data_IF_148562689290
#
_entry.id   IF_148562689290
#
_cell.length_a   1.000
_cell.length_b   1.000
_cell.length_c   1.000
_cell.angle_alpha   90.00
_cell.angle_beta   90.00
_cell.angle_gamma   90.00
#
_symmetry.space_group_name_H-M   'P 1'
#
loop_
_entity.id
_entity.type
_entity.pdbx_description
1 polymer ?
#
# COMPACT_ATOMS: atom_id res chain seq x y z
N UNK A 1 19.87 -33.96 40.25
CA UNK A 1 18.99 -34.67 39.25
C UNK A 1 18.34 -33.45 38.57
N UNK A 2 18.48 -32.62 37.94
CA UNK A 2 18.30 -31.94 37.17
C UNK A 2 17.33 -32.18 36.14
N UNK A 3 16.24 -31.92 35.88
CA UNK A 3 15.50 -32.51 34.76
C UNK A 3 15.70 -31.30 33.62
N UNK A 4 15.86 -31.45 32.90
CA UNK A 4 16.09 -30.73 32.04
C UNK A 4 15.15 -30.46 30.58
N UNK A 5 13.64 -30.06 31.33
CA UNK A 5 12.43 -29.92 30.87
C UNK A 5 13.15 -28.88 29.46
N UNK A 6 12.48 -29.08 28.28
CA UNK A 6 12.06 -28.49 27.39
C UNK A 6 13.63 -28.68 26.32
N UNK A 7 13.93 -29.70 26.03
CA UNK A 7 14.82 -29.51 24.69
C UNK A 7 13.82 -29.06 23.28
N UNK A 8 14.02 -27.56 23.02
CA UNK A 8 13.54 -26.78 22.06
C UNK A 8 13.92 -27.86 20.84
N UNK A 9 13.08 -28.70 20.04
CA UNK A 9 13.83 -29.30 18.82
C UNK A 9 14.11 -28.27 17.88
N UNK A 10 15.06 -27.67 17.64
CA UNK A 10 15.49 -26.86 16.49
C UNK A 10 14.98 -27.12 15.00
N UNK A 11 14.17 -26.43 14.70
CA UNK A 11 14.27 -26.75 12.82
C UNK A 11 15.29 -27.02 12.20
N UNK A 12 15.50 -27.72 10.93
CA UNK A 12 16.23 -27.84 10.32
C UNK A 12 16.69 -26.50 9.50
N UNK A 13 17.79 -25.87 10.07
CA UNK A 13 17.75 -24.57 9.33
C UNK A 13 17.53 -24.48 7.73
N UNK A 14 16.60 -23.69 7.58
CA UNK A 14 16.03 -23.57 5.59
C UNK A 14 17.35 -22.13 5.64
N UNK A 15 18.31 -22.12 4.59
CA UNK A 15 19.28 -21.60 3.70
C UNK A 15 20.27 -21.19 4.67
N UNK A 16 20.11 -22.35 5.91
CA UNK A 16 21.19 -21.71 7.02
C UNK A 16 20.53 -20.59 8.25
N UNK A 17 19.41 -20.59 8.31
CA UNK A 17 18.88 -19.52 8.90
C UNK A 17 17.63 -20.17 9.79
N UNK A 18 17.86 -20.54 11.23
CA UNK A 18 16.74 -20.84 12.06
C UNK A 18 15.71 -20.53 11.95
N UNK A 19 15.87 -19.12 12.23
CA UNK A 19 14.88 -17.84 12.22
C UNK A 19 13.82 -17.64 11.20
N UNK A 20 14.45 -18.36 10.01
CA UNK A 20 13.33 -18.52 8.97
C UNK A 20 13.07 -19.67 8.82
N UNK A 21 13.14 -20.50 9.46
CA UNK A 21 12.85 -22.03 9.27
C UNK A 21 11.74 -21.69 10.49
N UNK A 22 11.57 -20.88 11.89
CA UNK A 22 10.67 -20.65 12.58
C UNK A 22 9.43 -19.72 11.93
N UNK A 23 10.00 -18.85 11.37
CA UNK A 23 9.42 -17.79 10.77
C UNK A 23 7.80 -18.53 9.79
N UNK A 24 8.99 -19.21 9.01
CA UNK A 24 7.82 -20.21 7.32
C UNK A 24 7.20 -21.28 8.36
N UNK A 25 7.76 -22.20 8.90
CA UNK A 25 6.56 -23.11 10.07
C UNK A 25 5.78 -21.93 11.19
N UNK A 26 5.46 -20.99 11.55
CA UNK A 26 5.34 -20.03 12.60
C UNK A 26 3.64 -19.63 11.05
N UNK A 27 4.71 -19.48 9.60
CA UNK A 27 3.36 -19.06 9.15
C UNK A 27 2.17 -19.97 8.25
N UNK A 28 2.92 -21.27 7.98
CA UNK A 28 2.30 -22.14 7.73
C UNK A 28 1.44 -22.92 8.93
N UNK A 29 1.90 -22.45 10.01
CA UNK A 29 0.93 -23.25 11.46
C UNK A 29 -0.18 -22.07 11.03
N UNK A 30 -0.19 -21.18 11.03
CA UNK A 30 -1.22 -19.61 11.42
C UNK A 30 -1.74 -20.08 10.03
N UNK A 31 -1.54 -20.20 8.96
CA UNK A 31 -2.12 -20.86 7.49
C UNK A 31 -3.65 -22.45 7.47
N UNK A 32 -2.44 -23.48 7.86
CA UNK A 32 -3.36 -24.46 8.57
C UNK A 32 -4.67 -23.92 9.63
N UNK A 33 -4.24 -22.82 10.51
CA UNK A 33 -5.34 -22.83 11.60
C UNK A 33 -6.20 -21.53 10.71
N UNK A 34 -6.40 -20.72 10.12
CA UNK A 34 -6.88 -20.15 9.48
C UNK A 34 -7.83 -21.13 8.23
N UNK A 35 -7.05 -22.13 7.52
CA UNK A 35 -8.02 -23.08 7.02
C UNK A 35 -8.83 -23.86 7.82
N UNK A 36 -8.54 -24.52 9.25
CA UNK A 36 -9.59 -24.96 9.81
C UNK A 36 -10.23 -24.43 10.46
N UNK A 37 -10.49 -22.96 10.38
CA UNK A 37 -11.35 -22.30 11.04
C UNK A 37 -12.02 -21.96 10.08
N UNK A 38 -11.81 -21.67 8.87
CA UNK A 38 -12.84 -21.71 7.60
C UNK A 38 -13.76 -22.83 7.57
N UNK A 39 -13.05 -24.25 7.49
CA UNK A 39 -13.70 -25.11 7.50
C UNK A 39 -14.53 -25.49 8.21
N UNK A 40 -14.27 -25.06 9.48
CA UNK A 40 -14.89 -25.26 10.68
C UNK A 40 -15.81 -24.39 11.06
N UNK A 41 -16.41 -23.39 9.61
CA UNK A 41 -17.69 -22.63 9.35
C UNK A 41 -17.53 -21.46 11.08
N UNK A 42 -16.24 -21.27 11.61
CA UNK A 42 -15.70 -20.45 12.76
C UNK A 42 -15.58 -19.04 12.09
N UNK A 43 -15.38 -19.11 10.94
CA UNK A 43 -15.09 -17.60 10.15
C UNK A 43 -16.45 -16.90 9.98
N UNK A 44 -16.39 -15.28 10.72
CA UNK A 44 -17.81 -14.57 10.08
C UNK A 44 -17.83 -14.28 8.69
N UNK A 45 -18.78 -13.66 8.06
CA UNK A 45 -19.13 -13.35 6.61
C UNK A 45 -18.22 -12.46 6.31
N UNK A 46 -18.31 -11.66 7.51
CA UNK A 46 -17.05 -10.34 7.07
C UNK A 46 -15.92 -10.30 6.77
N UNK A 47 -15.34 -11.73 7.59
CA UNK A 47 -13.80 -12.43 7.37
C UNK A 47 -13.50 -13.17 5.69
N UNK A 48 -12.96 -12.85 4.78
CA UNK A 48 -12.39 -13.05 3.80
C UNK A 48 -11.06 -13.80 4.32
N UNK A 49 -11.40 -14.98 3.26
CA UNK A 49 -9.51 -15.64 3.05
C UNK A 49 -9.63 -15.49 1.86
N UNK A 50 -8.06 -15.14 1.56
CA UNK A 50 -7.15 -15.31 0.10
C UNK A 50 -5.98 -15.94 0.54
N UNK A 51 -6.14 -17.15 0.09
CA UNK A 51 -4.59 -18.00 0.55
C UNK A 51 -4.39 -17.27 2.26
N UNK A 52 -3.26 -17.42 2.63
CA UNK A 52 -2.90 -16.82 4.06
C UNK A 52 -2.75 -15.37 4.26
N UNK A 53 -3.40 -14.48 3.17
CA UNK A 53 -4.23 -13.20 3.79
C UNK A 53 -5.80 -13.46 4.27
N UNK A 54 -6.14 -12.95 5.30
CA UNK A 54 -7.34 -12.32 5.94
C UNK A 54 -7.54 -11.47 5.16
N UNK A 55 -8.52 -10.80 4.84
CA UNK A 55 -9.74 -9.65 4.55
C UNK A 55 -10.99 -9.27 5.39
N UNK A 56 -10.58 -8.32 5.76
CA UNK A 56 -12.01 -7.47 6.91
C UNK A 56 -13.11 -6.61 6.17
N UNK A 57 -14.10 -7.20 5.78
CA UNK A 57 -15.07 -6.35 5.15
C UNK A 57 -15.76 -5.53 5.77
N UNK A 58 -15.78 -4.38 5.27
CA UNK A 58 -16.99 -3.44 6.03
C UNK A 58 -17.65 -2.81 5.19
N UNK A 59 -18.73 -2.17 5.38
CA UNK A 59 -20.09 -1.26 4.61
C UNK A 59 -19.96 0.20 5.07
N UNK A 60 -19.62 -0.01 6.10
CA UNK A 60 -19.54 1.21 7.11
C UNK A 60 -18.63 2.87 6.64
N UNK A 61 -17.70 2.38 5.83
CA UNK A 61 -17.06 3.46 5.26
C UNK A 61 -17.67 4.07 4.20
N UNK A 62 -18.65 3.53 3.67
CA UNK A 62 -19.50 4.16 2.30
C UNK A 62 -20.25 5.57 2.93
N UNK A 63 -21.04 5.31 4.37
CA UNK A 63 -21.58 6.85 4.58
C UNK A 63 -20.78 7.75 4.53
N UNK A 64 -19.72 7.66 5.24
CA UNK A 64 -18.44 8.39 4.89
C UNK A 64 -18.05 9.22 3.60
N UNK A 65 -17.72 7.95 2.58
CA UNK A 65 -17.86 8.34 1.04
C UNK A 65 -18.46 9.21 0.73
N UNK A 66 -20.38 8.63 0.97
CA UNK A 66 -21.34 9.66 0.39
C UNK A 66 -21.21 11.08 1.09
N UNK A 67 -20.64 11.09 2.06
CA UNK A 67 -20.63 12.73 2.89
C UNK A 67 -19.73 13.27 2.28
N UNK A 68 -18.34 12.68 1.61
CA UNK A 68 -17.15 13.42 0.90
C UNK A 68 -17.44 13.68 -0.38
N UNK A 69 -17.89 12.76 -1.02
CA UNK A 69 -18.58 12.98 -2.53
C UNK A 69 -19.51 14.34 -2.90
N UNK A 70 -20.29 14.72 -1.88
CA UNK A 70 -21.76 15.61 -2.13
C UNK A 70 -20.96 16.86 -3.22
N UNK A 71 -19.39 16.92 -2.94
CA UNK A 71 -19.10 18.56 -3.86
C UNK A 71 -18.77 17.28 -5.00
N UNK A 72 -19.88 17.05 -5.80
CA UNK A 72 -19.65 16.27 -6.85
C UNK A 72 -18.59 17.05 -8.09
N UNK A 73 -19.23 18.30 -8.22
CA UNK A 73 -18.40 18.75 -9.43
C UNK A 73 -17.17 18.82 -8.89
N UNK A 74 -16.62 19.45 -8.24
CA UNK A 74 -15.46 19.72 -7.31
C UNK A 74 -14.04 18.55 -7.77
N UNK A 75 -14.77 17.42 -7.05
CA UNK A 75 -14.41 15.85 -7.76
C UNK A 75 -14.04 15.56 -9.19
N UNK A 76 -14.71 15.92 -9.54
CA UNK A 76 -15.20 15.62 -11.25
C UNK A 76 -13.96 16.97 -11.87
N UNK A 77 -14.01 17.80 -11.56
CA UNK A 77 -12.86 18.76 -11.79
C UNK A 77 -11.46 18.00 -11.41
N UNK A 78 -11.40 18.14 -9.99
CA UNK A 78 -10.12 17.47 -9.51
C UNK A 78 -9.27 16.64 -10.10
N UNK A 79 -9.96 15.32 -10.06
CA UNK A 79 -9.95 13.96 -11.29
C UNK A 79 -9.92 14.10 -12.62
N UNK A 80 -10.21 15.15 -12.86
CA UNK A 80 -9.97 15.38 -14.37
C UNK A 80 -8.45 15.92 -14.67
N UNK A 81 -8.28 16.71 -14.19
CA UNK A 81 -6.18 17.37 -13.81
C UNK A 81 -5.81 15.69 -13.55
N UNK A 82 -6.05 15.16 -12.35
CA UNK A 82 -5.54 13.81 -12.17
C UNK A 82 -5.27 12.64 -13.20
N UNK A 83 -6.60 12.74 -14.01
CA UNK A 83 -6.23 11.94 -14.76
C UNK A 83 -4.86 12.29 -16.07
N UNK A 84 -4.60 13.47 -16.16
CA UNK A 84 -3.77 14.26 -17.10
C UNK A 84 -2.21 13.72 -16.37
N UNK A 85 -1.99 14.12 -14.95
CA UNK A 85 -1.54 13.77 -14.10
C UNK A 85 -0.68 12.33 -14.22
N UNK A 86 -1.78 11.61 -14.09
CA UNK A 86 -1.67 10.04 -14.29
C UNK A 86 -1.41 9.24 -15.16
N UNK A 87 -1.68 9.96 -16.35
CA UNK A 87 -1.02 9.99 -18.14
C UNK A 87 0.54 10.10 -18.31
N UNK A 88 0.66 11.62 -17.03
CA UNK A 88 2.28 11.76 -17.31
C UNK A 88 2.96 11.07 -16.96
N UNK A 89 2.92 10.63 -15.39
CA UNK A 89 3.25 10.01 -14.85
C UNK A 89 3.40 8.27 -15.06
N UNK A 90 2.77 7.73 -15.71
CA UNK A 90 2.04 6.30 -16.63
C UNK A 90 3.32 6.28 -17.79
N UNK A 91 3.77 7.53 -18.39
CA UNK A 91 4.21 7.36 -19.69
C UNK A 91 5.61 7.62 -18.83
N UNK A 92 6.46 8.64 -17.81
CA UNK A 92 7.35 8.29 -17.51
C UNK A 92 7.94 7.65 -16.74
N UNK A 93 7.07 6.70 -15.76
CA UNK A 93 7.29 5.35 -15.43
C UNK A 93 7.70 4.66 -16.46
N UNK A 94 6.57 4.27 -17.46
CA UNK A 94 7.27 3.36 -18.52
C UNK A 94 8.15 3.59 -19.06
N UNK A 95 8.80 4.94 -19.48
CA UNK A 95 10.12 5.47 -20.02
C UNK A 95 11.01 4.56 -19.02
N UNK A 96 10.99 5.22 -17.67
CA UNK A 96 12.05 4.91 -16.60
C UNK A 96 11.96 3.43 -16.32
N UNK A 97 10.74 2.61 -16.45
CA UNK A 97 11.44 1.08 -16.71
C UNK A 97 12.24 0.82 -17.40
N UNK A 98 11.97 0.67 -18.89
CA UNK A 98 12.53 0.75 -19.94
C UNK A 98 14.00 1.01 -19.95
N UNK A 99 14.36 2.29 -19.44
CA UNK A 99 15.26 2.67 -19.27
C UNK A 99 16.41 1.67 -18.19
N UNK A 100 15.68 1.70 -17.05
CA UNK A 100 16.11 0.45 -16.02
C UNK A 100 16.57 -0.77 -16.25
N UNK A 101 15.56 -1.41 -17.62
CA UNK A 101 15.93 -2.85 -17.77
C UNK A 101 16.91 -2.66 -19.11
N UNK A 102 16.87 -1.57 -19.74
CA UNK A 102 18.40 -1.39 -21.00
C UNK A 102 19.71 -1.45 -19.78
N UNK A 103 19.67 -0.56 -18.59
CA UNK A 103 20.79 -0.52 -17.96
C UNK A 103 21.11 -1.68 -17.31
N UNK A 104 20.09 -2.42 -16.95
CA UNK A 104 20.26 -4.09 -16.11
C UNK A 104 20.79 -4.58 -16.84
N UNK A 105 20.58 -4.69 -17.99
CA UNK A 105 20.79 -5.89 -19.82
C UNK A 105 22.68 -4.99 -20.09
N UNK A 106 22.98 -4.02 -20.08
CA UNK A 106 23.93 -3.25 -20.26
C UNK A 106 25.46 -3.12 -19.78
N UNK A 107 24.65 -2.98 -18.51
CA UNK A 107 25.79 -2.64 -17.16
C UNK A 107 25.67 -3.34 -15.71
N UNK A 108 25.38 -5.40 -16.00
CA UNK A 108 25.78 -6.04 -15.14
C UNK A 108 25.72 -5.92 -13.92
N UNK A 109 27.24 -4.99 -13.76
CA UNK A 109 28.29 -4.53 -12.58
C UNK A 109 27.55 -3.73 -11.42
N UNK A 110 26.75 -2.65 -11.76
CA UNK A 110 25.54 -1.79 -11.69
C UNK A 110 24.45 -2.02 -10.73
N UNK A 111 24.06 -3.32 -11.30
CA UNK A 111 23.30 -3.98 -10.49
C UNK A 111 23.71 -4.80 -9.18
N UNK A 112 24.97 -4.62 -8.86
CA UNK A 112 24.91 -4.88 -7.32
C UNK A 112 25.63 -3.44 -6.88
N UNK A 113 25.51 -2.51 -7.38
CA UNK A 113 25.66 -1.55 -5.90
C UNK A 113 24.83 -1.50 -5.21
N UNK A 114 24.60 -1.00 -3.58
CA UNK A 114 24.52 -0.94 -2.66
C UNK A 114 22.60 -0.49 -2.58
N UNK A 115 22.64 0.64 -3.15
CA UNK A 115 21.01 1.31 -3.93
C UNK A 115 20.53 0.55 -4.70
N UNK A 116 21.04 -0.85 -5.44
CA UNK A 116 20.37 -1.55 -6.34
C UNK A 116 20.27 -2.88 -6.14
N UNK A 117 20.57 -3.40 -4.72
CA UNK A 117 20.57 -4.67 -4.24
C UNK A 117 18.88 -4.43 -3.85
N UNK A 118 18.71 -5.89 -4.60
CA UNK A 118 16.88 -6.03 -4.34
C UNK A 118 16.35 -6.04 -2.66
N UNK A 119 16.71 -6.16 -1.12
CA UNK A 119 16.91 -5.49 -0.04
C UNK A 119 16.68 -4.33 0.00
N UNK A 120 17.46 -3.54 -0.72
CA UNK A 120 17.36 -2.04 -0.67
C UNK A 120 16.06 -1.36 -1.19
N UNK A 121 15.48 -1.62 -2.52
CA UNK A 121 14.25 -2.06 -3.13
C UNK A 121 13.02 -2.00 -2.29
N UNK A 122 13.03 -3.04 -1.28
CA UNK A 122 11.83 -3.20 -0.51
C UNK A 122 12.17 -2.33 0.80
N UNK A 123 10.78 -1.37 0.81
CA UNK A 123 10.35 -0.35 1.88
C UNK A 123 10.09 -1.38 3.57
N UNK A 124 11.43 -2.43 3.83
CA UNK A 124 11.38 -3.03 5.14
C UNK A 124 12.18 -2.14 5.73
N UNK A 125 11.89 -1.66 7.17
CA UNK A 125 12.93 -0.98 8.12
C UNK A 125 14.14 -1.87 8.67
N UNK A 126 15.03 -1.94 8.89
CA UNK A 126 16.02 -3.02 9.21
C UNK A 126 16.29 -4.01 7.92
N UNK A 127 15.97 -4.23 7.30
CA UNK A 127 16.11 -4.81 5.90
C UNK A 127 16.97 -4.34 5.05
N UNK A 128 16.22 -3.31 4.60
CA UNK A 128 17.12 -2.13 3.91
C UNK A 128 17.86 -1.23 4.67
N UNK A 129 19.29 -1.40 4.08
CA UNK A 129 20.04 -0.57 4.87
C UNK A 129 20.06 0.65 5.06
N UNK A 130 19.18 1.37 4.15
CA UNK A 130 18.70 2.91 4.74
C UNK A 130 17.45 2.90 5.19
N UNK A 131 16.85 2.52 6.04
CA UNK A 131 15.66 2.69 6.82
C UNK A 131 16.24 2.10 7.91
N UNK A 132 16.12 2.95 8.85
CA UNK A 132 16.86 2.85 10.45
C UNK A 132 15.71 1.99 11.12
N UNK A 133 15.49 0.74 12.01
CA UNK A 133 13.97 0.53 13.02
C UNK A 133 13.69 2.05 13.72
N UNK A 134 14.26 2.60 14.04
CA UNK A 134 13.75 4.14 14.78
C UNK A 134 13.03 4.59 13.34
N UNK A 135 13.08 4.66 12.51
CA UNK A 135 12.27 5.37 11.45
C UNK A 135 10.70 4.53 11.29
N UNK A 136 10.87 3.14 11.34
CA UNK A 136 9.83 2.27 11.29
C UNK A 136 8.62 2.95 11.84
N UNK A 137 8.22 3.87 12.70
CA UNK A 137 6.89 4.32 12.47
C UNK A 137 6.27 5.74 11.88
N UNK A 138 7.30 5.93 11.56
CA UNK A 138 7.05 7.26 10.64
C UNK A 138 6.75 6.48 9.32
N UNK A 139 7.31 5.28 8.68
CA UNK A 139 7.33 4.33 7.45
C UNK A 139 5.92 4.06 7.71
N UNK A 140 5.80 3.30 8.98
CA UNK A 140 4.38 2.81 8.64
C UNK A 140 3.26 3.56 8.99
N UNK A 141 3.25 4.50 9.35
CA UNK A 141 2.74 5.63 9.69
C UNK A 141 2.42 6.21 7.60
N UNK A 142 3.25 6.71 6.92
CA UNK A 142 3.02 7.05 5.51
C UNK A 142 2.14 6.40 4.75
N UNK A 143 2.69 4.81 4.77
CA UNK A 143 2.25 3.98 4.24
C UNK A 143 0.90 3.75 4.79
N UNK A 144 0.19 3.66 5.81
CA UNK A 144 -1.23 3.53 5.90
C UNK A 144 -2.26 4.98 5.21
N UNK A 145 -1.26 6.31 5.66
CA UNK A 145 -1.80 7.32 5.44
C UNK A 145 -2.14 7.22 3.48
N UNK A 146 -0.78 6.89 2.98
CA UNK A 146 -0.87 6.52 1.68
C UNK A 146 -2.03 5.70 0.61
N UNK A 147 -2.11 4.03 1.65
CA UNK A 147 -2.95 3.30 1.39
C UNK A 147 -4.57 3.53 1.67
N UNK A 148 -4.57 4.51 2.70
CA UNK A 148 -5.91 5.01 3.16
C UNK A 148 -6.55 5.93 1.92
N UNK A 149 -5.62 6.55 1.70
CA UNK A 149 -5.77 7.87 0.31
C UNK A 149 -5.92 7.49 -0.91
N UNK A 150 -5.11 6.47 -1.10
CA UNK A 150 -5.33 5.83 -2.47
C UNK A 150 -6.16 5.20 -2.64
N UNK A 151 -6.95 3.80 -1.49
CA UNK A 151 -8.08 3.07 -1.86
C UNK A 151 -9.36 3.90 -1.06
N UNK A 152 -9.31 5.03 -0.68
CA UNK A 152 -10.39 6.06 -0.21
C UNK A 152 -10.28 6.61 -1.66
N UNK A 153 -9.59 7.02 -2.55
CA UNK A 153 -9.93 7.75 -3.88
C UNK A 153 -10.35 7.17 -4.43
N UNK A 154 -10.53 5.89 -4.71
CA UNK A 154 -10.91 5.24 -5.69
C UNK A 154 -12.51 5.33 -5.05
N UNK A 155 -12.86 4.65 -3.99
CA UNK A 155 -14.17 4.42 -3.32
C UNK A 155 -14.64 6.01 -3.54
N UNK A 156 -13.73 7.13 -3.23
CA UNK A 156 -14.67 8.65 -3.33
C UNK A 156 -15.07 8.80 -4.79
N UNK A 157 -14.21 8.45 -5.78
CA UNK A 157 -14.68 8.81 -7.39
C UNK A 157 -15.70 7.59 -8.11
N UNK A 158 -15.78 6.23 -7.28
CA UNK A 158 -17.27 5.40 -7.38
C UNK A 158 -18.48 6.28 -7.30
N UNK A 159 -18.18 7.15 -5.46
CA UNK A 159 -19.45 7.46 -5.01
C UNK A 159 -19.70 9.01 -6.08
N UNK A 160 -18.82 9.74 -6.52
CA UNK A 160 -19.02 10.71 -7.30
C UNK A 160 -19.14 10.09 -8.44
N UNK A 161 -18.85 9.38 -9.17
CA UNK A 161 -19.70 8.54 -10.40
C UNK A 161 -20.74 7.66 -10.41
N UNK A 162 -21.55 7.61 -9.65
CA UNK A 162 -22.30 6.79 -9.08
C UNK A 162 -22.59 5.76 -9.58
N UNK A 163 -20.88 4.91 -9.21
CA UNK A 163 -20.72 3.66 -9.14
C UNK A 163 -20.48 3.14 -7.32
N UNK A 164 -21.56 1.68 -7.98
CA UNK A 164 -22.02 1.59 -6.04
C UNK A 164 -20.67 0.40 -5.56
N UNK A 165 -20.58 0.43 -4.78
CA UNK A 165 -18.97 -0.56 -4.02
C UNK A 165 -19.64 -1.52 -3.26
N UNK A 166 -19.62 -2.53 -3.46
CA UNK A 166 -19.60 -3.86 -2.67
C UNK A 166 -19.19 -4.34 -1.56
N UNK A 167 -17.80 -3.85 -1.27
CA UNK A 167 -16.96 -3.88 -0.04
C UNK A 167 -16.13 -3.11 -0.51
N UNK A 168 -15.31 -2.57 1.02
CA UNK A 168 -14.38 -1.95 1.31
C UNK A 168 -13.54 -2.80 2.81
N UNK A 169 -12.39 -2.57 2.86
CA UNK A 169 -11.75 -3.34 4.14
C UNK A 169 -10.16 -3.33 4.10
N UNK A 170 -9.69 -4.27 5.14
CA UNK A 170 -8.28 -4.20 4.91
C UNK A 170 -8.05 -5.64 4.98
N UNK A 171 -6.79 -6.00 4.07
CA UNK A 171 -5.91 -7.05 4.13
C UNK A 171 -4.86 -7.12 5.25
N UNK A 172 -4.69 -8.11 5.55
CA UNK A 172 -3.78 -8.56 6.82
C UNK A 172 -3.17 -9.89 6.16
N UNK A 173 -1.96 -9.94 6.53
CA UNK A 173 -1.54 -11.17 6.63
C UNK A 173 -0.95 -11.37 8.47
N UNK A 174 -1.36 -12.36 8.78
CA UNK A 174 -1.82 -12.35 10.56
C UNK A 174 -2.00 -11.02 11.03
N UNK A 175 -1.13 -10.85 11.90
CA UNK A 175 -1.06 -9.45 12.47
C UNK A 175 -1.03 -8.28 11.84
N UNK A 176 -0.15 -8.20 10.63
CA UNK A 176 0.07 -7.22 9.58
C UNK A 176 -0.68 -6.70 8.84
N UNK A 177 -1.13 -5.59 8.94
CA UNK A 177 -1.83 -4.76 7.94
C UNK A 177 -1.08 -4.75 6.50
N UNK A 178 -1.40 -5.81 5.50
CA UNK A 178 -0.46 -5.69 4.22
C UNK A 178 -1.29 -4.67 2.79
N UNK A 179 -2.57 -4.43 3.34
CA UNK A 179 -3.25 -3.65 2.62
C UNK A 179 -4.31 -2.82 2.91
N UNK A 180 -4.76 -1.90 1.94
CA UNK A 180 -6.50 -2.14 2.24
C UNK A 180 -7.25 -2.40 0.42
N UNK A 181 -8.65 -2.04 0.79
CA UNK A 181 -9.24 -2.13 -0.55
C UNK A 181 -10.62 -1.54 -0.31
N UNK A 182 -10.76 -0.86 -2.25
CA UNK A 182 -11.95 -0.47 -1.95
C UNK A 182 -12.76 -1.28 -3.51
N UNK A 183 -14.06 -2.61 -3.24
CA UNK A 183 -14.37 -3.30 -4.03
C UNK A 183 -15.65 -2.76 -4.65
N UNK A 184 -15.69 -2.06 -5.60
CA UNK A 184 -16.80 -1.57 -6.61
C UNK A 184 -17.70 -2.46 -7.34
N UNK A 185 -18.66 -2.09 -7.95
CA UNK A 185 -19.92 -3.25 -8.35
C UNK A 185 -19.30 -3.44 -9.55
N UNK A 186 -19.61 -4.19 -10.08
CA UNK A 186 -19.04 -5.10 -11.46
C UNK A 186 -19.88 -4.43 -12.32
N UNK A 187 -21.32 -4.14 -12.37
CA UNK A 187 -22.63 -3.69 -13.28
C UNK A 187 -22.53 -2.68 -13.00
N UNK A 188 -22.48 -1.49 -11.98
CA UNK A 188 -22.80 -0.39 -12.38
C UNK A 188 -21.26 -0.01 -12.69
N UNK A 189 -19.89 -0.58 -12.60
CA UNK A 189 -18.59 0.10 -13.21
C UNK A 189 -18.35 0.13 -14.49
N UNK A 190 -19.38 -0.94 -15.11
CA UNK A 190 -19.31 -1.81 -16.63
C UNK A 190 -20.34 -0.68 -17.09
N UNK A 191 -21.69 -0.03 -16.89
CA UNK A 191 -22.59 0.64 -17.13
C UNK A 191 -21.96 2.30 -17.38
N UNK A 192 -21.18 2.77 -16.38
CA UNK A 192 -20.43 3.76 -16.16
C UNK A 192 -20.00 4.31 -17.16
N UNK A 193 -19.96 5.48 -17.42
CA UNK A 193 -19.57 6.13 -18.43
C UNK A 193 -17.87 6.17 -18.61
N UNK A 194 -17.22 6.04 -19.54
CA UNK A 194 -15.56 5.89 -20.18
C UNK A 194 -14.86 6.91 -19.24
N UNK A 195 -15.60 8.39 -19.01
CA UNK A 195 -14.92 9.30 -18.08
C UNK A 195 -15.32 9.08 -17.05
N UNK A 196 -16.14 8.90 -16.33
CA UNK A 196 -16.44 8.07 -14.46
C UNK A 196 -15.12 7.03 -14.75
N UNK A 197 -15.13 5.56 -15.27
CA UNK A 197 -14.52 4.73 -14.44
C UNK A 197 -12.96 5.00 -15.18
N UNK A 198 -12.13 6.40 -16.17
CA UNK A 198 -11.00 6.78 -15.93
C UNK A 198 -10.68 7.21 -15.04
N UNK A 199 -12.00 8.30 -14.55
CA UNK A 199 -11.55 9.03 -13.27
C UNK A 199 -11.10 8.27 -12.06
N UNK A 200 -12.57 7.09 -11.73
CA UNK A 200 -11.95 6.25 -10.49
C UNK A 200 -10.59 5.57 -10.50
N UNK A 201 -10.52 4.92 -12.25
CA UNK A 201 -9.06 4.34 -12.27
C UNK A 201 -7.67 5.20 -11.71
N UNK A 202 -8.05 6.65 -12.23
CA UNK A 202 -6.82 7.75 -11.88
C UNK A 202 -6.91 8.06 -10.41
N UNK A 203 -8.07 7.89 -9.64
CA UNK A 203 -8.03 8.39 -8.55
C UNK A 203 -7.05 8.53 -7.08
N UNK A 204 -6.57 6.93 -7.33
CA UNK A 204 -5.62 6.64 -5.56
C UNK A 204 -4.09 7.18 -6.30
N UNK A 205 -3.90 7.51 -7.91
CA UNK A 205 -2.43 8.24 -8.26
C UNK A 205 -2.74 9.43 -8.10
N UNK A 206 -3.71 10.04 -8.35
CA UNK A 206 -3.99 11.61 -8.14
C UNK A 206 -4.02 11.97 -7.01
N UNK A 207 -4.68 11.28 -5.71
CA UNK A 207 -4.79 11.76 -4.39
C UNK A 207 -3.69 11.64 -3.37
N UNK A 208 -2.73 10.28 -3.99
CA UNK A 208 -1.25 10.20 -3.55
C UNK A 208 -0.42 10.92 -4.16
N UNK A 209 -0.46 11.41 -5.19
CA UNK A 209 0.36 12.76 -5.83
C UNK A 209 -0.16 13.96 -5.14
N UNK A 210 -1.18 14.01 -4.31
CA UNK A 210 -1.58 15.25 -4.14
C UNK A 210 -1.24 15.38 -2.45
N UNK A 211 -0.93 14.11 -1.54
CA UNK A 211 -0.44 13.94 -0.70
C UNK A 211 1.26 14.26 -0.66
N UNK A 212 1.81 13.80 -1.77
CA UNK A 212 3.30 13.47 -1.61
C UNK A 212 3.60 15.23 -1.76
N UNK A 213 2.79 15.76 -2.52
CA UNK A 213 2.95 17.32 -2.77
C UNK A 213 2.97 18.29 -1.67
N UNK A 214 1.81 17.85 -0.52
CA UNK A 214 1.25 18.22 0.45
C UNK A 214 2.58 18.31 2.05
N UNK A 215 3.43 16.62 1.78
CA UNK A 215 4.28 16.05 2.54
C UNK A 215 5.28 16.72 2.49
N UNK A 216 6.01 16.85 0.68
CA UNK A 216 6.97 17.48 0.83
C UNK A 216 7.00 19.56 0.78
N UNK A 217 5.84 20.11 0.58
CA UNK A 217 5.86 21.19 0.89
C UNK A 217 5.67 21.79 2.42
N UNK A 218 5.67 20.80 3.20
CA UNK A 218 5.71 20.61 4.98
C UNK A 218 6.84 20.51 5.43
N UNK A 219 7.51 19.50 4.55
CA UNK A 219 8.93 19.00 4.97
C UNK A 219 9.63 20.44 4.77
N UNK A 220 9.72 20.93 3.20
CA UNK A 220 10.68 21.66 3.21
C UNK A 220 10.39 23.23 2.83
N UNK A 221 9.16 23.34 3.21
CA UNK A 221 8.83 24.65 3.24
C UNK A 221 8.91 25.73 4.36
N UNK A 222 9.26 25.16 5.72
CA UNK A 222 10.14 25.89 6.40
C UNK A 222 10.92 26.65 6.21
N UNK A 223 11.85 25.29 6.03
CA UNK A 223 13.22 25.37 5.31
C UNK A 223 13.59 26.55 4.15
N UNK A 224 12.52 26.52 3.17
CA UNK A 224 12.72 27.57 2.31
C UNK A 224 12.26 28.93 2.79
N UNK A 225 11.55 28.94 4.21
CA UNK A 225 10.90 29.99 4.70
C UNK A 225 12.47 30.57 5.65
N UNK A 226 12.44 29.98 6.05
CA UNK A 226 13.22 30.36 6.94
C UNK A 226 15.22 30.88 6.25
N UNK A 227 15.04 30.23 5.48
CA UNK A 227 16.34 30.71 4.56
C UNK A 227 16.05 32.02 3.33
N UNK A 228 14.69 32.09 3.23
CA UNK A 228 14.41 33.68 2.63
C UNK A 228 14.26 34.29 3.89
N UNK A 229 14.17 34.70 4.99
CA UNK A 229 14.09 35.64 6.33
C UNK A 229 15.27 35.63 6.53
N UNK A 230 16.49 34.93 6.98
CA UNK A 230 17.74 34.83 6.91
C UNK A 230 19.02 35.44 6.13
N UNK A 231 18.53 35.77 4.43
CA UNK A 231 19.00 36.44 3.47
C UNK A 231 18.45 37.97 3.43
N UNK A 232 17.38 38.36 4.07
CA UNK A 232 16.75 39.27 3.95
C UNK A 232 17.05 39.95 5.00
N UNK A 233 18.20 39.64 5.95
CA UNK A 233 18.39 40.56 7.14
C UNK A 233 20.18 40.52 7.17
N UNK A 234 20.74 40.48 6.29
CA UNK A 234 21.75 40.61 5.80
C UNK A 234 22.34 41.60 4.68
#
# INVERSE_FOLDING_TARGET
MDHGLFAFVSPPAIYGSELLTWVLLGLLLYWLAVIGLRNGGYLPDYIGTQGPILTFHTKRGRVLLDRLARPKRFWRAWSNIGVGIALVVMVAMFAFLIQAAITALSTPQMATSAVRQPRNVLVIPGVNDFLPLSATPGIVFGLLVGLVVHEGGHGLLCRVEDIDIDSMGIAMLAVLPVGAFVEPDQESSKSASRGGQTRMFAAGVTNNFAITILAFALLFGPVVGAIGVASAGA
#
